data_IF_041007980235
#
_entry.id   IF_041007980235
#
_cell.length_a   1.000
_cell.length_b   1.000
_cell.length_c   1.000
_cell.angle_alpha   90.00
_cell.angle_beta   90.00
_cell.angle_gamma   90.00
#
_symmetry.space_group_name_H-M   'P 1'
#
loop_
_entity.id
_entity.type
_entity.pdbx_description
1 polymer ?
#
# COMPACT_ATOMS: atom_id res chain seq x y z
N UNK A 1 8.66 -21.94 -14.47
CA UNK A 1 7.89 -21.53 -13.52
C UNK A 1 8.36 -19.74 -13.30
N UNK A 2 7.78 -19.56 -13.11
CA UNK A 2 7.81 -17.70 -12.36
C UNK A 2 8.22 -17.95 -11.06
N UNK A 3 8.86 -17.19 -10.08
CA UNK A 3 9.54 -17.58 -8.69
C UNK A 3 8.17 -16.46 -8.03
N UNK A 4 7.84 -17.12 -7.15
CA UNK A 4 6.80 -16.75 -6.18
C UNK A 4 7.19 -16.29 -4.63
N UNK A 5 7.49 -15.35 -4.41
CA UNK A 5 7.82 -14.77 -3.57
C UNK A 5 6.57 -13.74 -2.34
N UNK A 6 6.78 -14.49 -1.05
CA UNK A 6 5.39 -13.75 0.32
C UNK A 6 6.67 -12.71 1.01
N UNK A 7 5.96 -11.40 0.84
CA UNK A 7 6.68 -10.60 1.32
C UNK A 7 5.55 -9.79 2.51
N UNK A 8 5.42 -9.54 4.06
CA UNK A 8 4.89 -9.61 5.01
C UNK A 8 4.41 -8.07 4.32
N UNK A 9 5.26 -7.29 4.41
CA UNK A 9 5.01 -6.12 3.88
C UNK A 9 4.07 -5.77 3.22
N UNK A 10 3.89 -6.44 2.48
CA UNK A 10 2.44 -6.24 1.66
C UNK A 10 1.03 -6.44 2.20
N UNK A 11 1.13 -6.86 3.09
CA UNK A 11 0.15 -6.69 3.91
C UNK A 11 -0.94 -5.72 4.12
N UNK A 12 -2.46 -5.68 3.95
CA UNK A 12 -2.91 -4.56 4.06
C UNK A 12 -2.77 -3.74 5.32
N UNK A 13 -3.36 -2.19 5.36
CA UNK A 13 -3.39 -1.75 6.59
C UNK A 13 -4.13 -2.30 7.82
N UNK A 14 -2.93 -2.89 8.76
CA UNK A 14 -3.52 -3.61 10.15
C UNK A 14 -4.82 -2.40 10.72
N UNK A 15 -5.87 -3.25 10.76
CA UNK A 15 -7.01 -2.68 11.76
C UNK A 15 -7.06 -2.94 12.86
N UNK A 16 -6.16 -3.55 13.55
CA UNK A 16 -5.76 -4.11 15.25
C UNK A 16 -6.93 -5.19 15.37
N UNK A 17 -7.91 -4.51 16.44
CA UNK A 17 -9.07 -4.84 17.37
C UNK A 17 -10.03 -4.88 16.67
N UNK A 18 -9.95 -3.91 15.25
CA UNK A 18 -11.49 -4.13 14.35
C UNK A 18 -10.66 -4.75 13.09
N UNK A 19 -9.86 -5.89 13.01
CA UNK A 19 -9.71 -6.79 12.26
C UNK A 19 -11.12 -7.60 11.77
N UNK A 20 -11.74 -7.56 10.47
CA UNK A 20 -13.16 -8.64 10.33
C UNK A 20 -14.04 -7.83 10.26
N UNK A 21 -13.70 -6.86 10.80
CA UNK A 21 -14.84 -5.72 10.53
C UNK A 21 -15.70 -5.54 9.15
N UNK A 22 -16.91 -5.13 8.43
CA UNK A 22 -17.18 -5.00 7.10
C UNK A 22 -16.19 -3.73 7.09
N UNK A 23 -15.87 -3.91 5.32
CA UNK A 23 -15.32 -2.90 5.21
C UNK A 23 -15.70 -1.05 5.25
N UNK A 24 -17.31 -1.48 4.38
CA UNK A 24 -17.61 -0.33 4.78
C UNK A 24 -17.87 0.56 5.83
N UNK A 25 -17.89 -0.12 7.19
CA UNK A 25 -17.93 0.55 8.37
C UNK A 25 -16.45 1.13 8.45
N UNK A 26 -15.23 0.18 8.42
CA UNK A 26 -13.60 0.79 8.23
C UNK A 26 -13.37 1.76 7.19
N UNK A 27 -14.49 1.73 6.10
CA UNK A 27 -14.07 2.66 5.04
C UNK A 27 -14.75 4.38 5.48
N UNK A 28 -15.78 4.27 6.34
CA UNK A 28 -16.51 5.05 6.66
C UNK A 28 -15.80 6.51 7.82
N UNK A 29 -14.98 5.53 7.74
CA UNK A 29 -13.88 6.53 9.69
C UNK A 29 -12.32 6.61 9.04
N UNK A 30 -11.97 5.94 7.70
CA UNK A 30 -11.29 5.68 7.03
C UNK A 30 -10.13 7.17 7.39
N UNK A 31 -10.59 8.72 7.14
CA UNK A 31 -9.47 9.76 6.95
C UNK A 31 -9.05 9.70 8.96
N UNK A 32 -9.71 9.60 9.67
CA UNK A 32 -9.79 9.53 11.30
C UNK A 32 -8.36 8.60 11.42
N UNK A 33 -8.00 7.56 10.73
CA UNK A 33 -6.90 6.40 10.88
C UNK A 33 -6.04 7.23 9.90
N UNK A 34 -5.53 8.45 9.32
CA UNK A 34 -4.35 8.77 8.15
C UNK A 34 -3.18 8.76 8.72
N UNK A 35 -3.33 9.45 10.15
CA UNK A 35 -2.22 9.66 10.88
C UNK A 35 -1.93 9.08 11.98
N UNK A 36 -3.56 8.92 12.68
CA UNK A 36 -3.93 8.10 13.86
C UNK A 36 -3.55 6.67 14.02
N UNK A 37 -3.04 5.50 14.28
CA UNK A 37 -3.54 4.24 14.44
C UNK A 37 -4.72 4.08 14.84
N UNK A 38 -5.52 2.57 14.18
CA UNK A 38 -6.02 1.96 14.50
C UNK A 38 -6.02 1.52 15.84
N UNK A 39 -6.96 1.22 17.08
CA UNK A 39 -6.68 0.82 17.98
C UNK A 39 -5.80 -0.57 18.14
N UNK A 40 -4.80 -0.75 18.50
CA UNK A 40 -3.61 -1.97 18.07
C UNK A 40 -3.57 -2.28 17.24
N UNK A 41 -3.11 -1.51 16.13
CA UNK A 41 -3.11 -1.68 14.68
C UNK A 41 -2.45 -0.81 14.46
N UNK A 42 -2.21 -0.41 12.85
CA UNK A 42 -1.43 0.99 12.29
C UNK A 42 -2.18 1.87 11.81
N UNK A 43 -1.51 3.49 11.29
CA UNK A 43 -2.46 4.27 10.76
C UNK A 43 -1.93 3.94 9.03
N UNK A 44 -2.88 4.45 8.37
CA UNK A 44 -2.92 4.20 7.05
C UNK A 44 -0.85 4.89 6.44
N UNK A 45 -0.83 6.00 7.13
CA UNK A 45 0.47 6.54 6.84
C UNK A 45 1.54 5.69 7.48
N UNK A 46 1.38 4.68 8.56
CA UNK A 46 2.50 3.50 8.77
C UNK A 46 2.73 2.62 8.20
N UNK A 47 0.74 2.14 7.65
CA UNK A 47 1.17 1.14 6.59
C UNK A 47 1.68 1.33 5.22
N UNK A 48 1.29 2.35 4.57
CA UNK A 48 1.74 3.27 2.86
C UNK A 48 3.61 2.75 3.29
N UNK A 49 4.39 3.69 4.70
CA UNK A 49 5.80 3.20 4.69
C UNK A 49 6.03 2.23 5.01
N UNK A 50 5.66 1.18 5.07
CA UNK A 50 6.04 -0.30 5.40
C UNK A 50 6.06 -0.74 4.38
N UNK A 51 4.90 -0.93 3.32
CA UNK A 51 4.74 -1.48 2.15
C UNK A 51 5.86 -0.74 1.30
N UNK A 52 6.21 0.17 1.73
CA UNK A 52 7.14 1.24 0.68
C UNK A 52 8.91 0.77 1.22
N UNK A 53 8.66 0.24 1.93
CA UNK A 53 10.47 -0.41 2.66
C UNK A 53 10.31 -1.85 1.29
N UNK A 54 9.55 -2.37 0.89
CA UNK A 54 10.00 -3.56 -0.49
C UNK A 54 10.45 -2.66 -1.29
N UNK A 55 10.27 -1.18 -1.82
CA UNK A 55 10.70 -0.76 -2.95
C UNK A 55 12.46 -1.06 -3.62
N UNK A 56 13.33 -0.40 -2.29
CA UNK A 56 14.62 -0.55 -2.45
C UNK A 56 14.92 -1.86 -2.71
N UNK A 57 14.61 -3.12 -1.88
CA UNK A 57 14.91 -4.51 -2.12
C UNK A 57 14.58 -5.23 -3.92
N UNK A 58 13.22 -4.47 -4.32
CA UNK A 58 12.69 -4.78 -5.54
C UNK A 58 13.81 -4.22 -6.76
N UNK A 59 14.33 -2.68 -6.80
CA UNK A 59 15.06 -1.76 -7.64
C UNK A 59 16.56 -2.68 -7.22
N UNK A 60 17.02 -3.32 -6.10
CA UNK A 60 18.25 -4.04 -6.45
C UNK A 60 18.29 -5.29 -6.54
N UNK A 61 17.41 -6.22 -6.32
CA UNK A 61 17.22 -7.46 -6.98
C UNK A 61 16.75 -7.76 -8.42
N UNK A 62 15.89 -6.82 -8.87
CA UNK A 62 15.04 -7.22 -9.93
C UNK A 62 14.71 -5.87 -11.07
N UNK A 63 16.22 -4.80 -10.72
CA UNK A 63 16.38 -4.05 -11.55
C UNK A 63 16.75 -4.17 -13.02
N UNK A 64 15.80 -3.31 -13.66
CA UNK A 64 16.05 -3.77 -15.32
C UNK A 64 14.66 -4.96 -15.81
N UNK A 65 13.89 -5.16 -14.63
CA UNK A 65 12.91 -6.29 -14.81
C UNK A 65 11.55 -6.00 -14.63
N UNK A 66 10.38 -6.33 -15.34
CA UNK A 66 9.04 -6.42 -15.13
C UNK A 66 8.46 -7.28 -13.74
N UNK A 67 7.91 -6.74 -12.67
CA UNK A 67 7.74 -6.94 -11.25
C UNK A 67 6.02 -7.59 -11.23
N UNK A 68 5.48 -8.33 -10.83
CA UNK A 68 4.14 -8.16 -10.63
C UNK A 68 3.92 -8.16 -8.92
N UNK A 69 3.38 -7.28 -8.73
CA UNK A 69 3.20 -7.34 -6.91
C UNK A 69 1.59 -7.11 -7.28
N UNK A 70 1.23 -8.17 -5.83
CA UNK A 70 0.20 -8.74 -5.80
C UNK A 70 -0.17 -8.42 -4.40
N UNK A 71 -1.35 -7.22 -3.68
CA UNK A 71 -1.23 -6.71 -2.88
C UNK A 71 -2.74 -6.11 -2.74
N UNK A 72 -2.92 -5.26 -1.64
CA UNK A 72 -3.83 -4.46 -1.20
C UNK A 72 -4.14 -3.12 -1.63
N UNK A 73 -5.21 -2.72 -0.65
CA UNK A 73 -4.86 -0.88 -0.70
C UNK A 73 -3.86 0.14 -0.46
N UNK A 74 -2.88 -0.47 0.64
CA UNK A 74 -2.28 -0.04 1.20
C UNK A 74 -0.86 -0.36 0.31
N UNK A 75 -0.67 -1.49 -0.47
CA UNK A 75 -0.07 -1.30 -1.70
C UNK A 75 -0.12 -0.80 -2.78
N UNK A 76 -1.10 -0.16 -3.06
CA UNK A 76 -1.61 0.80 -3.97
C UNK A 76 -1.35 2.36 -3.80
N UNK A 77 -1.91 2.31 -2.82
CA UNK A 77 -1.46 3.54 -1.84
C UNK A 77 0.43 3.83 -1.70
N UNK A 78 0.62 3.33 -1.12
CA UNK A 78 2.21 2.86 -1.19
C UNK A 78 2.84 3.30 -2.48
N UNK A 79 2.61 2.92 -3.65
CA UNK A 79 3.04 3.08 -5.05
C UNK A 79 2.56 4.35 -5.58
N UNK A 80 1.41 4.99 -5.66
CA UNK A 80 0.63 6.67 -6.25
C UNK A 80 1.67 7.16 -5.39
N UNK A 81 2.15 6.99 -4.09
CA UNK A 81 2.46 8.18 -2.80
C UNK A 81 4.01 7.99 -3.35
N UNK A 82 4.53 6.92 -3.30
CA UNK A 82 6.15 7.40 -3.17
C UNK A 82 6.63 7.43 -4.03
N UNK A 83 5.81 6.08 -5.29
CA UNK A 83 6.89 7.04 -7.12
C UNK A 83 5.62 7.54 -7.70
N UNK A 84 5.01 8.04 -7.99
CA UNK A 84 3.62 9.43 -8.63
C UNK A 84 3.91 10.71 -7.67
N UNK A 85 4.29 10.89 -6.44
CA UNK A 85 3.97 12.27 -5.64
C UNK A 85 2.80 12.17 -5.23
N UNK A 86 1.57 11.63 -5.08
CA UNK A 86 0.18 11.72 -4.89
C UNK A 86 0.19 11.69 -3.21
N UNK A 87 -0.20 13.28 -2.94
CA UNK A 87 -0.59 13.04 -1.63
C UNK A 87 -1.50 11.89 -1.35
N UNK A 88 -1.23 11.92 0.36
CA UNK A 88 -1.74 10.13 1.16
C UNK A 88 -3.43 11.00 1.36
N UNK A 89 -3.33 12.02 1.87
CA UNK A 89 -4.71 13.32 1.75
C UNK A 89 -5.63 13.11 0.39
N UNK A 90 -4.99 12.58 -0.60
CA UNK A 90 -5.89 12.60 -1.68
C UNK A 90 -6.34 11.35 -1.80
N UNK A 91 -5.27 10.38 -1.67
CA UNK A 91 -5.45 8.93 -1.99
C UNK A 91 -6.80 8.25 -1.32
N UNK A 92 -6.85 9.07 0.09
CA UNK A 92 -8.07 8.93 1.27
C UNK A 92 -9.28 9.04 0.74
N UNK A 93 -9.46 10.48 0.00
CA UNK A 93 -10.61 11.21 -0.19
C UNK A 93 -11.23 10.01 -1.98
N UNK A 94 -10.31 9.59 -2.78
CA UNK A 94 -10.18 9.26 -3.78
C UNK A 94 -11.15 8.17 -4.04
N UNK A 95 -12.22 7.68 -4.77
CA UNK A 95 -13.02 6.64 -5.17
C UNK A 95 -12.09 5.70 -5.49
N UNK A 96 -12.07 4.52 -5.07
CA UNK A 96 -11.68 3.09 -5.78
C UNK A 96 -12.31 2.93 -7.61
N UNK A 97 -11.75 3.59 -8.37
CA UNK A 97 -11.90 3.12 -9.98
C UNK A 97 -10.99 2.08 -10.18
N UNK A 98 -11.95 0.73 -9.78
CA UNK A 98 -11.46 -0.19 -9.94
C UNK A 98 -11.37 -0.32 -11.53
N UNK A 99 -10.02 -1.10 -11.71
CA UNK A 99 -9.37 -1.55 -13.32
C UNK A 99 -8.59 -2.87 -12.76
N UNK A 100 -8.20 -3.55 -13.82
CA UNK A 100 -7.65 -4.77 -13.77
C UNK A 100 -5.98 -4.69 -13.25
N UNK A 101 -5.65 -3.27 -13.46
CA UNK A 101 -4.19 -3.21 -12.80
C UNK A 101 -3.51 -1.72 -12.85
N UNK A 102 -2.41 -1.51 -12.05
CA UNK A 102 -1.92 -0.43 -12.30
C UNK A 102 -0.26 -0.71 -12.62
N UNK A 103 0.64 0.22 -13.52
CA UNK A 103 1.79 0.08 -14.11
C UNK A 103 2.09 1.20 -13.28
N UNK A 104 3.73 0.61 -12.72
CA UNK A 104 4.60 1.70 -12.16
C UNK A 104 5.28 1.65 -12.62
N UNK A 105 6.39 3.22 -12.67
CA UNK A 105 7.92 3.08 -12.99
C UNK A 105 8.78 3.27 -11.50
N UNK A 106 9.36 2.65 -11.63
CA UNK A 106 10.63 2.52 -10.41
C UNK A 106 11.94 3.33 -10.84
N UNK A 107 12.30 4.66 -11.14
CA UNK A 107 13.06 4.97 -11.30
C UNK A 107 13.95 5.54 -10.36
N UNK A 108 15.46 5.56 -10.15
CA UNK A 108 15.82 6.31 -8.74
C UNK A 108 15.47 5.60 -7.38
N UNK A 109 15.02 4.65 -7.18
CA UNK A 109 15.27 4.39 -5.39
C UNK A 109 16.64 4.15 -5.01
N UNK A 110 17.42 4.94 -5.03
CA UNK A 110 18.11 5.21 -4.37
C UNK A 110 18.35 5.28 -3.02
#
# INVERSE_FOLDING_TARGET
>A
RLPILADWRLRECDYGTLNGQPAHELHRDRRRYLDTPYPSGESWRQAVARVGRVLPDIALRWGGCRVLVIGHVATRWAFDHLLNGVPLEALIDADFAWREGWEYRAENLS
#
